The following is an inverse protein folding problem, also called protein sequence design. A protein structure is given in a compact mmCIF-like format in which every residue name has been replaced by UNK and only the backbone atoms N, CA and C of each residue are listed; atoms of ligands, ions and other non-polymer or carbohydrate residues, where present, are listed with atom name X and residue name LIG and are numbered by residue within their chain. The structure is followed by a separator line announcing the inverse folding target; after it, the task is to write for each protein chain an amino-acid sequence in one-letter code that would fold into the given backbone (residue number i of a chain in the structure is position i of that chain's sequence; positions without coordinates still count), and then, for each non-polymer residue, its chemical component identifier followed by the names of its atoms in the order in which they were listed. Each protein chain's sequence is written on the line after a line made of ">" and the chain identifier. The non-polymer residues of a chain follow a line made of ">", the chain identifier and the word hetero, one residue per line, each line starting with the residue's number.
data_IF_530705903265
#
_entry.id   IF_530705903265
#
_cell.length_a   1.000
_cell.length_b   1.000
_cell.length_c   1.000
_cell.angle_alpha   90.00
_cell.angle_beta   90.00
_cell.angle_gamma   90.00
#
_symmetry.space_group_name_H-M   'P 1'
#
loop_
_entity.id
_entity.type
_entity.pdbx_description
1 polymer ?
#
# COMPACT_ATOMS: atom_id res chain seq x y z
N UNK A 1 -24.79 -0.07 2.37
CA UNK A 1 -23.71 -0.69 2.93
C UNK A 1 -22.06 -0.32 2.17
N UNK A 2 -21.76 -0.09 1.00
CA UNK A 2 -21.07 0.10 0.15
C UNK A 2 -19.96 1.83 0.74
N UNK A 3 -21.15 2.38 0.74
CA UNK A 3 -20.46 3.73 1.53
C UNK A 3 -19.56 3.56 2.38
N UNK A 4 -20.32 2.69 3.64
CA UNK A 4 -19.30 2.88 4.87
C UNK A 4 -18.04 2.13 4.50
N UNK A 5 -18.52 0.90 3.83
CA UNK A 5 -16.85 0.46 3.55
C UNK A 5 -15.64 0.79 2.71
N UNK A 6 -15.96 2.35 1.92
CA UNK A 6 -15.18 2.57 1.03
C UNK A 6 -13.99 4.06 2.11
N UNK A 7 -15.34 4.44 2.84
CA UNK A 7 -14.65 5.10 4.25
C UNK A 7 -13.90 4.54 4.83
N UNK A 8 -14.53 3.39 5.83
CA UNK A 8 -13.49 2.69 6.28
C UNK A 8 -11.92 2.00 5.70
N UNK A 9 -12.36 2.36 4.47
CA UNK A 9 -10.69 1.35 3.25
C UNK A 9 -10.12 2.87 3.31
N UNK A 10 -10.53 4.34 3.11
CA UNK A 10 -10.21 5.06 3.27
C UNK A 10 -9.14 5.44 4.76
N UNK A 11 -9.27 5.54 5.72
CA UNK A 11 -9.34 5.55 6.75
C UNK A 11 -8.18 4.51 6.94
N UNK A 12 -8.35 2.96 6.90
CA UNK A 12 -7.51 1.77 6.96
C UNK A 12 -6.26 2.33 5.78
N UNK A 13 -6.45 3.10 5.07
CA UNK A 13 -5.33 3.41 3.75
C UNK A 13 -4.63 4.18 4.56
N UNK A 14 -5.14 5.58 4.65
CA UNK A 14 -4.13 6.20 5.48
C UNK A 14 -3.68 5.99 6.89
N UNK A 15 -3.56 5.62 7.26
CA UNK A 15 -3.58 4.60 8.71
C UNK A 15 -2.19 3.31 7.97
N UNK A 16 -2.27 2.76 7.57
CA UNK A 16 -1.41 2.27 6.22
C UNK A 16 -0.25 2.71 6.04
N UNK A 17 -1.02 3.70 5.41
CA UNK A 17 0.22 4.58 4.72
C UNK A 17 0.84 5.64 5.45
N UNK A 18 0.59 5.77 6.38
CA UNK A 18 1.25 6.48 7.56
C UNK A 18 2.54 5.87 8.43
N UNK A 19 1.85 4.76 8.82
CA UNK A 19 2.66 3.74 9.52
C UNK A 19 3.85 3.19 8.79
N UNK A 20 3.90 2.93 7.29
CA UNK A 20 4.74 2.62 6.31
C UNK A 20 5.49 4.12 5.97
N UNK A 21 5.53 4.92 6.10
CA UNK A 21 6.17 6.74 5.74
C UNK A 21 6.67 6.53 7.49
N UNK A 22 6.57 6.61 8.16
CA UNK A 22 6.74 6.04 9.56
C UNK A 22 8.14 5.31 9.67
N UNK A 23 7.82 4.16 8.96
CA UNK A 23 9.12 3.21 9.03
C UNK A 23 10.00 3.13 8.01
N UNK A 24 9.42 3.65 6.91
CA UNK A 24 10.87 4.53 5.56
C UNK A 24 11.52 5.39 6.00
N UNK A 25 10.94 6.67 7.08
CA UNK A 25 12.00 7.27 7.50
C UNK A 25 12.92 7.00 9.04
N UNK A 26 12.56 5.98 9.78
CA UNK A 26 13.19 5.23 10.69
C UNK A 26 14.04 4.41 10.10
N UNK A 27 14.00 3.73 8.81
CA UNK A 27 14.95 3.01 8.39
C UNK A 27 15.80 3.88 8.02
N UNK A 28 15.65 4.96 7.00
CA UNK A 28 16.84 5.93 6.87
C UNK A 28 17.91 6.36 7.91
N UNK A 29 17.04 6.87 8.65
CA UNK A 29 17.66 7.66 9.83
C UNK A 29 18.25 6.95 10.40
N UNK A 30 18.39 5.28 10.88
CA UNK A 30 19.09 4.76 11.30
C UNK A 30 20.45 3.57 10.49
N UNK A 31 20.24 4.00 9.01
CA UNK A 31 21.28 3.63 7.51
C UNK A 31 20.56 2.70 7.38
N UNK A 32 19.71 2.24 7.47
CA UNK A 32 19.11 0.61 6.87
C UNK A 32 18.67 1.28 5.71
N UNK A 33 19.03 2.00 4.53
CA UNK A 33 18.41 2.23 3.28
C UNK A 33 18.07 1.49 2.94
N UNK A 34 18.72 0.45 2.72
CA UNK A 34 18.39 -1.16 2.06
C UNK A 34 16.96 -1.84 2.01
N UNK A 35 16.61 -1.16 3.20
CA UNK A 35 15.64 -1.88 3.84
C UNK A 35 14.63 -0.93 3.03
N UNK A 36 14.39 0.13 3.09
CA UNK A 36 13.56 1.15 2.80
C UNK A 36 12.72 0.79 1.60
N UNK A 37 13.48 -0.36 0.88
CA UNK A 37 12.95 -0.84 -0.75
C UNK A 37 11.93 -1.80 -0.53
N UNK A 38 11.50 -2.00 0.90
CA UNK A 38 10.56 -3.14 1.19
C UNK A 38 9.34 -2.71 2.15
N UNK A 39 9.36 -1.07 1.88
CA UNK A 39 8.12 -0.46 2.68
C UNK A 39 8.00 0.40 1.52
N UNK A 40 8.60 1.27 0.87
CA UNK A 40 8.27 2.33 -0.12
C UNK A 40 7.31 1.55 -0.97
N UNK A 41 5.80 2.55 -0.64
CA UNK A 41 5.11 2.12 -1.80
C UNK A 41 5.71 2.56 -2.97
N UNK A 42 6.60 3.05 -3.94
CA UNK A 42 7.21 2.59 -5.52
C UNK A 42 7.49 1.82 -5.39
N UNK A 43 8.29 0.17 -4.76
CA UNK A 43 8.26 -1.35 -4.94
C UNK A 43 7.20 -1.56 -5.40
N UNK A 44 6.10 -1.54 -4.96
CA UNK A 44 4.79 -2.33 -5.57
C UNK A 44 4.47 -1.66 -6.94
N UNK A 45 5.12 -0.52 -7.04
CA UNK A 45 4.37 -0.18 -8.68
C UNK A 45 5.40 -0.14 -9.48
N UNK A 46 7.02 -0.63 -9.45
CA UNK A 46 8.03 -0.82 -9.91
C UNK A 46 8.65 -0.11 -10.04
N UNK A 47 8.70 1.26 -9.43
CA UNK A 47 9.48 2.32 -9.40
C UNK A 47 9.07 3.08 -10.56
N UNK A 48 7.81 3.26 -11.20
CA UNK A 48 7.35 4.04 -11.92
C UNK A 48 6.65 5.29 -11.52
N UNK A 49 6.58 5.09 -9.79
CA UNK A 49 6.13 6.39 -9.37
C UNK A 49 7.36 7.81 -9.05
N UNK A 50 7.03 8.96 -9.36
CA UNK A 50 8.08 9.55 -9.35
C UNK A 50 9.09 9.79 -7.97
N UNK A 51 10.16 10.06 -7.59
CA UNK A 51 11.19 10.03 -6.47
C UNK A 51 10.92 11.48 -5.95
N UNK A 52 9.73 11.33 -4.72
CA UNK A 52 10.06 12.11 -3.81
C UNK A 52 11.31 11.75 -2.98
N UNK A 53 12.28 13.00 -2.96
CA UNK A 53 13.95 12.75 -2.73
C UNK A 53 14.09 11.68 -1.65
N UNK A 54 14.98 11.00 -1.83
CA UNK A 54 15.03 10.28 -0.60
C UNK A 54 15.25 11.05 0.61
N UNK A 55 14.31 10.26 1.72
CA UNK A 55 14.85 10.70 3.13
C UNK A 55 15.40 11.54 3.94
N UNK A 56 15.40 12.45 4.87
CA UNK A 56 15.96 12.86 6.05
C UNK A 56 16.92 14.18 5.78
N UNK A 57 17.15 14.38 4.29
CA UNK A 57 17.52 15.78 4.39
C UNK A 57 17.53 17.01 4.96
N UNK A 58 16.13 17.06 5.46
CA UNK A 58 15.12 17.96 5.81
C UNK A 58 13.58 17.49 6.42
N UNK A 59 13.48 18.04 7.39
CA UNK A 59 12.26 17.96 7.88
C UNK A 59 10.66 18.33 7.34
N UNK A 60 10.53 19.13 5.95
CA UNK A 60 10.06 19.62 4.82
C UNK A 60 10.04 17.59 4.04
N UNK A 61 11.36 17.78 3.30
CA UNK A 61 11.05 16.35 2.93
C UNK A 61 10.56 15.44 4.01
N UNK A 62 10.66 15.21 5.04
CA UNK A 62 10.00 14.39 5.81
C UNK A 62 8.15 13.92 5.82
N UNK A 63 8.04 15.56 6.08
CA UNK A 63 6.61 15.97 5.90
C UNK A 63 6.17 15.46 4.77
N UNK A 64 6.72 16.14 3.63
CA UNK A 64 6.24 15.79 2.24
C UNK A 64 6.21 14.27 2.16
N UNK A 65 6.96 13.15 2.37
CA UNK A 65 6.77 11.69 2.29
C UNK A 65 5.73 10.97 3.10
N UNK A 66 5.72 11.59 3.94
CA UNK A 66 4.50 11.07 5.10
C UNK A 66 3.38 11.16 4.48
N UNK A 67 2.98 12.87 3.71
CA UNK A 67 2.09 13.12 3.71
C UNK A 67 1.72 12.06 2.19
N UNK A 68 2.48 12.40 1.18
CA UNK A 68 2.43 11.59 -0.08
C UNK A 68 2.22 10.22 0.24
N UNK A 69 2.67 9.33 0.91
CA UNK A 69 2.68 7.93 1.63
C UNK A 69 1.63 7.80 2.33
N UNK A 70 0.24 9.06 2.58
CA UNK A 70 -0.86 9.06 3.53
C UNK A 70 -1.95 9.12 2.37
N UNK A 71 -1.78 9.86 1.25
CA UNK A 71 -2.34 9.95 0.20
C UNK A 71 -2.43 8.94 -1.01
N UNK A 72 -1.00 8.25 -0.87
CA UNK A 72 -1.00 7.21 -1.80
C UNK A 72 -1.87 6.01 -1.14
N UNK A 73 -1.83 5.55 0.52
CA UNK A 73 -2.56 4.84 0.99
C UNK A 73 -3.73 5.22 1.37
N UNK A 74 -4.62 6.03 1.45
CA UNK A 74 -6.02 6.76 1.34
C UNK A 74 -6.48 6.28 -0.05
N UNK A 75 -5.48 6.68 -0.96
CA UNK A 75 -6.35 5.91 -2.23
C UNK A 75 -6.47 4.45 -2.51
N UNK A 76 -5.57 3.72 -2.37
CA UNK A 76 -5.38 2.22 -2.27
C UNK A 76 -6.48 1.52 -1.14
N UNK A 77 -6.47 2.41 -0.11
CA UNK A 77 -7.88 1.60 1.04
C UNK A 77 -8.96 2.31 0.29
N UNK A 78 -9.18 3.09 -0.15
CA UNK A 78 -10.47 3.69 -0.41
C UNK A 78 -10.93 2.75 -1.56
N UNK A 79 -9.74 2.34 -2.79
CA UNK A 79 -10.38 1.23 -3.19
C UNK A 79 -10.27 0.05 -3.12
N UNK A 80 -9.33 -0.59 -2.13
CA UNK A 80 -9.69 -1.81 -1.29
C UNK A 80 -11.27 -1.88 -0.67
N UNK A 81 -11.56 -0.93 0.15
CA UNK A 81 -12.62 -0.94 0.66
C UNK A 81 -14.37 -1.15 -0.08
N UNK A 82 -14.05 -0.18 -1.33
CA UNK A 82 -14.87 -0.40 -2.00
C UNK A 82 -15.13 -2.08 -3.47
N UNK A 83 -13.68 -2.44 -3.00
CA UNK A 83 -13.79 -3.78 -3.89
C UNK A 83 -13.57 -4.75 -3.01
N UNK A 84 -14.16 -4.63 -1.57
CA UNK A 84 -13.41 -5.71 -0.88
C UNK A 84 -14.62 -6.85 -0.42
N UNK A 85 -15.45 -6.99 -0.58
CA UNK A 85 -16.77 -8.01 -0.78
C UNK A 85 -16.63 -8.62 -1.72
N UNK A 86 -16.43 -7.90 -3.27
CA UNK A 86 -15.96 -8.80 -4.51
C UNK A 86 -14.61 -10.02 -4.49
N UNK A 87 -13.78 -9.44 -3.82
CA UNK A 87 -12.52 -10.38 -3.58
C UNK A 87 -12.96 -12.13 -2.81
N UNK A 88 -12.67 -12.71 -3.46
CA UNK A 88 -12.96 -14.20 -2.91
C UNK A 88 -12.06 -15.05 -2.10
N UNK A 89 -12.14 -14.35 -0.98
CA UNK A 89 -11.16 -15.10 -0.17
C UNK A 89 -11.93 -14.63 1.31
N UNK A 90 -11.10 -15.19 2.69
CA UNK A 90 -12.04 -15.87 3.67
C UNK A 90 -11.69 -14.51 4.94
N UNK A 91 -10.69 -13.98 4.98
CA UNK A 91 -9.86 -13.16 5.62
C UNK A 91 -9.47 -11.69 5.24
N UNK A 92 -9.78 -10.57 5.77
CA UNK A 92 -9.20 -9.34 5.42
C UNK A 92 -7.94 -9.23 4.87
N UNK A 93 -7.03 -9.96 5.86
CA UNK A 93 -5.37 -9.61 5.73
C UNK A 93 -5.15 -10.56 4.17
N UNK A 94 -5.42 -11.63 4.07
CA UNK A 94 -5.44 -12.33 2.68
C UNK A 94 -6.17 -11.61 1.48
N UNK A 95 -7.25 -11.06 1.81
CA UNK A 95 -7.79 -9.34 0.73
C UNK A 95 -7.43 -8.83 0.37
N UNK A 96 -6.44 -8.21 1.07
CA UNK A 96 -5.51 -7.31 1.46
C UNK A 96 -4.15 -7.48 0.26
N UNK A 97 -3.83 -8.72 0.54
CA UNK A 97 -2.63 -9.18 0.13
C UNK A 97 -3.08 -9.66 -1.31
N UNK A 98 -4.21 -9.96 -1.50
CA UNK A 98 -4.57 -10.53 -3.35
C UNK A 98 -4.74 -9.00 -3.71
N UNK A 99 -5.31 -8.15 -3.31
CA UNK A 99 -5.39 -6.67 -4.04
C UNK A 99 -4.19 -6.30 -4.33
N UNK A 100 -3.04 -6.32 -3.40
CA UNK A 100 -1.50 -5.74 -3.77
C UNK A 100 -1.24 -6.25 -4.77
N UNK A 101 -1.36 -7.89 -4.69
CA UNK A 101 -0.76 -8.84 -5.57
C UNK A 101 -1.13 -8.23 -6.93
N UNK A 102 -2.37 -8.52 -7.04
CA UNK A 102 -2.98 -8.00 -8.11
C UNK A 102 -2.53 -6.28 -8.96
N UNK A 103 -2.49 -5.22 -8.14
CA UNK A 103 -1.64 -4.12 -8.34
C UNK A 103 -0.14 -4.50 -8.75
N UNK A 104 0.65 -4.82 -8.08
CA UNK A 104 2.47 -5.30 -8.22
C UNK A 104 2.24 -6.80 -10.02
N UNK A 105 1.02 -7.21 -10.41
CA UNK A 105 1.34 -7.54 -11.45
C UNK A 105 1.65 -7.15 -12.51
N UNK A 106 0.35 -5.73 -12.25
CA UNK A 106 -0.44 -4.93 -12.87
C UNK A 106 0.96 -3.78 -13.27
N UNK A 107 1.27 -3.47 -12.10
CA UNK A 107 1.95 -2.06 -12.15
C UNK A 107 3.73 -2.27 -11.95
N UNK A 108 3.79 -3.78 -11.37
CA UNK A 108 5.14 -3.92 -10.66
C UNK A 108 6.22 -4.97 -11.90
N UNK A 109 5.04 -5.81 -12.97
CA UNK A 109 5.74 -6.65 -13.81
C UNK A 109 4.64 -6.02 -15.52
N UNK A 110 3.37 -5.96 -15.60
CA UNK A 110 2.98 -6.28 -17.12
C UNK A 110 3.03 -4.38 -17.66
N UNK A 111 3.37 -3.84 -17.08
CA UNK A 111 3.58 -2.09 -17.55
C UNK A 111 4.96 -1.83 -17.79
N UNK A 112 6.15 -2.17 -16.84
CA UNK A 112 7.38 -2.13 -17.04
C UNK A 112 7.70 -3.17 -18.78
N UNK A 113 6.65 -4.33 -18.81
CA UNK A 113 6.96 -5.05 -19.77
C UNK A 113 6.84 -4.81 -21.40
N UNK A 114 5.61 -4.34 -21.09
CA UNK A 114 4.64 -3.48 -22.09
C UNK A 114 5.79 -2.03 -22.83
N UNK A 115 6.44 -1.38 -21.28
CA UNK A 115 7.16 0.18 -21.76
C UNK A 115 8.62 -0.52 -22.21
N UNK A 116 9.27 -1.68 -21.75
CA UNK A 116 10.34 -1.82 -22.72
C UNK A 116 10.22 -2.83 -23.46
N UNK A 117 9.58 -3.61 -24.25
CA UNK A 117 9.33 -3.91 -25.44
C UNK A 117 8.85 -2.80 -26.04
N UNK A 118 8.37 -1.53 -25.98
CA UNK A 118 8.22 -0.71 -26.58
C UNK A 118 9.80 0.18 -26.99
N UNK A 119 10.85 0.42 -26.13
CA UNK A 119 11.62 1.24 -26.31
C UNK A 119 11.54 2.32 -25.58
N UNK A 120 10.54 2.55 -24.85
CA UNK A 120 10.41 3.76 -24.06
C UNK A 120 11.25 4.11 -23.09
N UNK A 121 11.44 3.04 -22.61
CA UNK A 121 12.05 3.34 -21.19
C UNK A 121 12.99 2.34 -20.59
N UNK A 122 14.15 2.74 -19.97
CA UNK A 122 15.54 2.02 -20.00
C UNK A 122 14.97 0.84 -18.18
N UNK A 123 13.77 0.07 -18.65
CA UNK A 123 13.53 -0.93 -17.40
C UNK A 123 14.60 -1.85 -16.94
N UNK A 124 15.26 -1.70 -16.52
CA UNK A 124 16.43 -2.93 -15.83
C UNK A 124 15.39 -3.43 -14.91
N UNK A 125 14.50 -4.37 -15.59
CA UNK A 125 13.55 -5.61 -14.49
C UNK A 125 14.72 -6.23 -14.04
N UNK A 126 15.19 -6.06 -13.21
CA UNK A 126 15.79 -7.02 -12.30
C UNK A 126 15.28 -8.25 -11.41
N UNK A 127 15.56 -9.50 -11.47
CA UNK A 127 14.62 -10.48 -10.37
C UNK A 127 14.82 -9.64 -9.33
N UNK A 128 15.90 -9.27 -8.73
CA UNK A 128 16.06 -8.16 -7.52
C UNK A 128 15.26 -7.82 -6.90
N UNK A 129 14.47 -6.51 -8.26
CA UNK A 129 13.51 -5.62 -8.16
C UNK A 129 11.90 -5.84 -8.05
N UNK A 130 12.13 -7.12 -8.74
CA UNK A 130 10.58 -8.11 -9.07
C UNK A 130 10.33 -8.57 -7.72
N UNK A 131 11.39 -9.37 -7.09
CA UNK A 131 11.03 -10.39 -5.61
C UNK A 131 10.64 -9.14 -4.44
N UNK A 132 11.93 -8.04 -4.50
CA UNK A 132 11.55 -7.11 -3.36
C UNK A 132 9.94 -6.14 -3.73
N UNK A 133 9.71 -6.00 -4.79
CA UNK A 133 8.62 -5.15 -5.23
C UNK A 133 7.20 -6.05 -4.52
N UNK A 134 7.44 -7.84 -4.78
CA UNK A 134 6.35 -8.87 -4.17
C UNK A 134 6.85 -8.94 -2.89
N UNK A 135 7.63 -9.11 -2.19
CA UNK A 135 7.88 -8.75 -0.99
C UNK A 135 7.19 -7.40 -0.34
N UNK A 136 7.31 -6.13 -0.83
CA UNK A 136 6.63 -4.91 -0.42
C UNK A 136 5.00 -5.12 -0.31
N UNK A 137 4.48 -5.71 -1.47
CA UNK A 137 3.27 -5.90 -1.78
C UNK A 137 2.26 -6.72 -1.41
N UNK A 138 2.87 -7.72 -0.55
CA UNK A 138 2.77 -8.88 0.41
C UNK A 138 2.56 -8.17 1.84
N UNK A 139 3.66 -7.03 2.25
CA UNK A 139 3.49 -6.33 3.32
C UNK A 139 2.89 -5.56 3.28
N UNK A 140 2.63 -4.07 2.48
CA UNK A 140 1.52 -3.27 2.08
C UNK A 140 0.11 -4.29 2.30
N UNK A 141 -0.29 -5.02 1.45
CA UNK A 141 -1.41 -5.53 1.54
C UNK A 141 -1.61 -6.28 2.66
N UNK A 142 -1.39 -7.28 3.46
CA UNK A 142 -1.68 -7.47 5.19
C UNK A 142 -1.60 -7.24 5.61
N UNK A 143 -0.97 -5.60 5.84
CA UNK A 143 -1.32 -4.34 6.57
C UNK A 143 -2.47 -3.84 6.32
N UNK A 144 -2.82 -3.48 5.20
CA UNK A 144 -3.92 -2.83 4.64
C UNK A 144 -4.96 -3.69 4.93
N UNK A 145 -5.19 -4.84 4.57
CA UNK A 145 -6.32 -6.20 5.21
C UNK A 145 -6.63 -5.59 6.51
N UNK A 146 -5.36 -5.97 7.24
CA UNK A 146 -5.38 -5.70 8.53
C UNK A 146 -6.19 -4.55 9.57
N UNK A 147 -5.58 -3.61 9.03
CA UNK A 147 -6.29 -2.19 9.26
C UNK A 147 -7.20 -2.29 8.86
N UNK A 148 -7.88 -2.38 7.93
CA UNK A 148 -9.17 -2.60 7.36
C UNK A 148 -10.38 -3.13 8.24
N UNK A 149 -9.82 -4.44 8.78
CA UNK A 149 -10.57 -5.32 9.49
C UNK A 149 -10.86 -4.48 11.17
N UNK A 150 -9.66 -3.85 11.65
CA UNK A 150 -9.55 -2.84 12.85
C UNK A 150 -10.61 -1.83 12.68
N UNK A 151 -10.55 -1.31 11.42
CA UNK A 151 -11.61 0.05 11.17
C UNK A 151 -13.23 -0.55 11.05
N UNK A 152 -13.20 -1.38 10.23
CA UNK A 152 -14.38 -1.99 10.30
C UNK A 152 -15.51 -2.55 11.25
N UNK A 153 -14.56 -3.14 12.53
CA UNK A 153 -14.68 -4.05 13.28
C UNK A 153 -15.07 -2.89 14.56
N UNK A 154 -14.80 -1.31 14.28
CA UNK A 154 -14.90 -0.51 15.20
C UNK A 154 -16.62 0.80 14.78
N UNK A 155 -17.00 0.50 13.77
CA UNK A 155 -17.79 1.06 12.90
C UNK A 155 -18.44 0.82 13.02
N UNK A 156 -19.14 -1.11 13.15
CA UNK A 156 -20.03 -1.49 13.71
C UNK A 156 -20.61 -1.21 14.61
N UNK A 157 -21.43 -0.53 14.85
CA UNK A 157 -22.70 -0.05 15.71
C UNK A 157 -22.70 -1.09 17.28
N UNK A 158 -22.81 -0.96 18.10
CA UNK A 158 -23.11 -2.09 19.16
C UNK A 158 -24.58 -2.49 18.77
N UNK A 159 -24.80 -4.33 18.20
CA UNK A 159 -25.38 -4.32 17.81
C UNK A 159 -26.96 -4.11 19.22
N UNK A 160 -27.95 -3.54 18.66
CA UNK A 160 -29.32 -3.68 19.94
C UNK A 160 -29.73 -4.65 20.17
N UNK A 161 -29.90 -4.91 21.67
CA UNK A 161 -30.45 -6.47 21.94
C UNK A 161 -31.73 -6.09 21.38
N UNK A 162 -31.58 -7.06 20.55
CA UNK A 162 -33.31 -7.48 20.10
C UNK A 162 -33.97 -7.96 21.33
N UNK A 163 -34.99 -7.21 22.30
CA UNK A 163 -35.76 -7.39 22.99
C UNK A 163 -36.40 -7.93 22.66
N UNK A 164 -36.43 -9.32 22.90
CA UNK A 164 -37.63 -10.44 22.04
C UNK A 164 -39.01 -10.12 23.67
#
# INVERSE_FOLDING_TARGET
>A
MATNDIGDGAIAGIITGVIMGILALLLALIGLASLVAFVDVRSIFGGVMPIAGFAAASLTAMIALLLFMAIVGLILGAIFGGIYEKIPTTSAVTKGIVFLLAIWVIFGLLIPILLSAGGAMPTALTATSIISALIAAIIWGGLLGMMFHWVSGKTAAPARPVVR
#
